data_IF_583245312130
#
_entry.id   IF_583245312130
#
_cell.length_a   1.000
_cell.length_b   1.000
_cell.length_c   1.000
_cell.angle_alpha   90.00
_cell.angle_beta   90.00
_cell.angle_gamma   90.00
#
_symmetry.space_group_name_H-M   'P 1'
#
loop_
_entity.id
_entity.type
_entity.pdbx_description
1 polymer ?
#
# COMPACT_ATOMS: atom_id res chain seq x y z
N UNK A 1 -11.61 -20.64 76.86
CA UNK A 1 -10.38 -21.05 76.06
C UNK A 1 -10.80 -21.13 74.84
N UNK A 2 -10.51 -20.41 73.57
CA UNK A 2 -10.65 -20.57 72.09
C UNK A 2 -11.09 -19.17 71.51
N UNK A 3 -10.72 -18.02 71.84
CA UNK A 3 -9.49 -17.36 70.60
C UNK A 3 -10.86 -17.05 69.75
N UNK A 4 -10.69 -15.55 68.80
CA UNK A 4 -11.22 -15.02 68.26
C UNK A 4 -11.00 -15.11 66.74
N UNK A 5 -12.17 -14.80 65.98
CA UNK A 5 -12.50 -15.02 64.58
C UNK A 5 -11.66 -14.18 63.59
N UNK A 6 -10.77 -13.72 62.91
CA UNK A 6 -10.33 -12.25 62.18
C UNK A 6 -11.04 -12.80 60.98
N UNK A 7 -11.96 -12.60 60.02
CA UNK A 7 -12.60 -12.65 59.30
C UNK A 7 -13.19 -11.20 57.67
N UNK A 8 -12.10 -10.15 59.10
CA UNK A 8 -11.98 -8.86 58.54
C UNK A 8 -11.02 -8.71 57.12
N UNK A 9 -9.81 -9.22 57.80
CA UNK A 9 -8.63 -8.35 57.14
C UNK A 9 -8.30 -8.67 55.75
N UNK A 10 -8.91 -9.73 55.02
CA UNK A 10 -9.41 -10.79 54.14
C UNK A 10 -9.87 -10.22 53.02
N UNK A 11 -11.19 -9.49 53.41
CA UNK A 11 -12.32 -8.47 52.93
C UNK A 11 -11.62 -7.26 51.98
N UNK A 12 -10.96 -6.27 53.36
CA UNK A 12 -9.85 -5.44 52.98
C UNK A 12 -9.09 -5.12 51.95
N UNK A 13 -8.42 -5.97 52.02
CA UNK A 13 -7.44 -6.42 50.88
C UNK A 13 -7.97 -6.77 49.43
N UNK A 14 -8.85 -7.56 49.68
CA UNK A 14 -9.66 -7.83 48.29
C UNK A 14 -10.06 -6.81 47.48
N UNK A 15 -11.17 -5.83 48.44
CA UNK A 15 -11.62 -4.72 47.84
C UNK A 15 -10.74 -3.57 47.67
N UNK A 16 -9.46 -3.38 47.95
CA UNK A 16 -8.37 -2.57 48.13
C UNK A 16 -7.40 -3.12 46.52
N UNK A 17 -7.15 -4.80 46.59
CA UNK A 17 -7.32 -5.11 44.95
C UNK A 17 -7.99 -4.93 44.38
N UNK A 18 -9.19 -5.67 44.06
CA UNK A 18 -10.33 -4.79 43.34
C UNK A 18 -10.00 -3.37 42.64
N UNK A 19 -10.32 -2.10 43.96
CA UNK A 19 -10.51 -0.98 43.09
C UNK A 19 -8.96 -0.47 42.31
N UNK A 20 -7.73 -1.34 42.56
CA UNK A 20 -6.70 -1.26 42.38
C UNK A 20 -7.07 -1.80 40.79
N UNK A 21 -7.24 -3.10 40.18
CA UNK A 21 -7.66 -3.40 38.78
C UNK A 21 -8.99 -2.74 38.14
N UNK A 22 -9.81 -2.48 38.85
CA UNK A 22 -10.80 -1.14 38.35
C UNK A 22 -10.02 -0.13 37.31
N UNK A 23 -9.26 0.47 38.42
CA UNK A 23 -8.32 1.78 38.16
C UNK A 23 -7.72 1.68 36.80
N UNK A 24 -7.22 0.42 36.64
CA UNK A 24 -5.93 -0.30 36.06
C UNK A 24 -6.55 -0.43 34.70
N UNK A 25 -8.34 -1.18 34.48
CA UNK A 25 -8.50 -1.00 33.48
C UNK A 25 -9.16 0.25 33.07
N UNK A 26 -9.61 0.88 34.03
CA UNK A 26 -9.81 2.25 33.53
C UNK A 26 -9.29 3.07 32.45
N UNK A 27 -7.28 3.13 33.33
CA UNK A 27 -7.10 3.72 32.69
C UNK A 27 -6.19 3.37 30.98
N UNK A 28 -6.10 1.79 31.13
CA UNK A 28 -5.91 1.10 30.16
C UNK A 28 -6.78 1.51 28.76
N UNK A 29 -8.54 1.66 29.50
CA UNK A 29 -8.95 2.08 28.39
C UNK A 29 -9.13 3.33 28.12
N UNK A 30 -8.93 4.37 28.52
CA UNK A 30 -8.67 5.73 28.21
C UNK A 30 -7.49 5.67 27.28
N UNK A 31 -5.99 4.65 27.42
CA UNK A 31 -5.36 5.12 26.67
C UNK A 31 -5.61 4.41 25.23
N UNK A 32 -6.16 3.40 25.41
CA UNK A 32 -6.30 2.68 24.27
C UNK A 32 -7.16 3.10 23.56
N UNK A 33 -8.42 3.37 24.04
CA UNK A 33 -9.33 4.94 23.35
C UNK A 33 -8.50 5.95 22.56
N UNK A 34 -8.11 6.75 23.46
CA UNK A 34 -6.82 7.78 22.78
C UNK A 34 -5.75 7.45 21.78
N UNK A 35 -5.62 6.20 21.86
CA UNK A 35 -4.88 5.37 21.08
C UNK A 35 -5.34 5.24 19.28
N UNK A 36 -6.78 4.58 19.94
CA UNK A 36 -7.38 4.37 18.92
C UNK A 36 -8.15 5.98 17.76
N UNK A 37 -8.35 6.91 18.91
CA UNK A 37 -9.32 8.06 18.21
C UNK A 37 -7.18 8.74 17.43
N UNK A 38 -6.15 8.86 17.54
CA UNK A 38 -5.21 8.88 17.29
C UNK A 38 -4.78 8.61 15.89
N UNK A 39 -4.92 7.55 16.00
CA UNK A 39 -4.42 6.31 14.71
C UNK A 39 -5.71 6.66 14.37
N UNK A 40 -6.59 6.42 14.28
CA UNK A 40 -8.17 6.71 13.46
C UNK A 40 -8.31 7.65 12.61
N UNK A 41 -7.87 8.63 13.18
CA UNK A 41 -7.51 10.12 12.73
C UNK A 41 -6.43 10.65 11.54
N UNK A 42 -5.65 9.95 11.91
CA UNK A 42 -3.98 10.03 10.98
C UNK A 42 -5.18 9.20 9.89
N UNK A 43 -5.67 10.19 8.56
CA UNK A 43 -5.80 9.94 7.35
C UNK A 43 -4.44 9.53 6.67
N UNK A 44 -4.88 8.20 6.35
CA UNK A 44 -3.23 7.51 5.62
C UNK A 44 -2.50 8.75 5.23
N UNK A 45 -1.27 9.38 5.17
CA UNK A 45 -0.66 10.01 4.46
C UNK A 45 -0.62 9.60 2.89
N UNK A 46 -1.31 10.91 2.16
CA UNK A 46 -1.35 10.55 0.93
C UNK A 46 0.14 9.84 0.39
N UNK A 47 0.19 8.97 0.17
CA UNK A 47 1.58 9.31 0.08
C UNK A 47 2.47 9.73 -1.07
N UNK A 48 2.91 10.95 -1.11
CA UNK A 48 3.96 11.58 -2.48
C UNK A 48 3.92 10.80 -3.69
N UNK A 49 4.43 9.77 -3.30
CA UNK A 49 4.67 8.64 -4.42
C UNK A 49 3.57 8.08 -5.40
N UNK A 50 2.26 8.11 -4.88
CA UNK A 50 1.46 7.62 -5.76
C UNK A 50 0.65 9.35 -6.41
N UNK A 51 0.57 10.61 -5.64
CA UNK A 51 0.32 11.49 -5.89
C UNK A 51 0.92 12.02 -6.81
N UNK A 52 2.30 12.02 -7.10
CA UNK A 52 3.25 12.09 -7.53
C UNK A 52 3.18 10.56 -9.33
N UNK A 53 2.63 9.75 -9.14
CA UNK A 53 2.74 8.96 -9.83
C UNK A 53 0.85 9.30 -10.83
N UNK A 54 0.40 9.59 -10.14
CA UNK A 54 -1.28 10.04 -10.43
C UNK A 54 -0.93 11.39 -11.43
N UNK A 55 -0.48 12.52 -10.92
CA UNK A 55 0.58 13.99 -12.06
C UNK A 55 0.91 13.32 -13.04
N UNK A 56 1.57 12.21 -12.99
CA UNK A 56 2.47 12.04 -14.15
C UNK A 56 1.83 10.98 -14.91
N UNK A 57 0.35 10.40 -14.64
CA UNK A 57 -0.15 9.49 -15.26
C UNK A 57 -1.10 10.40 -15.93
N UNK A 58 -2.08 11.89 -15.16
CA UNK A 58 -2.60 12.12 -15.70
C UNK A 58 -2.29 13.15 -16.77
N UNK A 59 -1.33 13.49 -16.59
CA UNK A 59 -0.25 14.60 -18.57
C UNK A 59 -0.03 13.32 -19.06
N UNK A 60 -0.20 12.13 -19.01
CA UNK A 60 -0.36 11.64 -20.25
C UNK A 60 -1.46 10.77 -20.55
N UNK A 61 -2.52 10.88 -21.37
CA UNK A 61 -3.56 10.82 -22.11
C UNK A 61 -3.25 9.35 -22.44
N UNK A 62 -3.00 8.21 -22.09
CA UNK A 62 -2.34 6.86 -22.51
C UNK A 62 -3.50 5.99 -22.71
N UNK A 63 -4.82 6.35 -21.88
CA UNK A 63 -5.38 5.27 -22.14
C UNK A 63 -6.35 5.79 -23.62
N UNK A 64 -6.51 6.46 -24.48
CA UNK A 64 -6.90 7.14 -25.47
C UNK A 64 -5.66 6.37 -26.67
N UNK A 65 -4.97 6.97 -26.26
CA UNK A 65 -3.85 6.52 -27.48
C UNK A 65 -3.58 4.92 -27.65
N UNK A 66 -3.86 4.35 -26.04
CA UNK A 66 -3.53 3.03 -26.42
C UNK A 66 -4.33 2.35 -26.76
N UNK A 67 -5.88 3.06 -26.49
CA UNK A 67 -7.29 2.24 -27.06
C UNK A 67 -7.12 2.54 -28.59
N UNK A 68 -6.58 3.51 -29.47
CA UNK A 68 -6.69 3.65 -30.41
C UNK A 68 -5.21 2.45 -31.13
N UNK A 69 -4.25 2.13 -30.89
CA UNK A 69 -3.38 1.52 -30.98
C UNK A 69 -3.89 0.17 -31.23
N UNK A 70 -4.58 0.06 -30.40
CA UNK A 70 -5.62 -1.59 -30.21
C UNK A 70 -6.36 -1.50 -31.51
N UNK A 71 -6.53 -0.85 -32.54
CA UNK A 71 -8.04 -0.92 -33.52
C UNK A 71 -6.98 -1.09 -35.15
N UNK A 72 -5.32 -0.06 -34.74
CA UNK A 72 -5.04 -0.48 -36.34
C UNK A 72 -4.23 -1.62 -36.88
N UNK A 73 -4.56 -1.49 -37.74
CA UNK A 73 -3.33 -2.75 -38.86
C UNK A 73 -1.86 -2.51 -38.69
N UNK A 74 -1.59 -0.67 -38.60
CA UNK A 74 -0.52 -0.67 -38.56
C UNK A 74 0.71 -0.35 -37.10
N UNK A 75 -0.16 -1.00 -36.18
CA UNK A 75 0.67 -1.22 -35.36
C UNK A 75 2.44 -0.75 -35.01
N UNK A 76 2.78 -1.80 -35.66
CA UNK A 76 4.09 -1.79 -35.27
C UNK A 76 4.64 0.08 -35.15
N UNK A 77 4.86 0.74 -36.42
CA UNK A 77 5.26 2.15 -36.20
C UNK A 77 4.47 3.12 -35.02
N UNK A 78 3.18 3.06 -34.87
CA UNK A 78 2.74 3.28 -33.72
C UNK A 78 2.96 3.12 -31.99
N UNK A 79 3.51 1.71 -31.97
CA UNK A 79 4.14 1.98 -31.11
C UNK A 79 5.24 2.16 -30.71
N UNK A 80 6.05 2.05 -31.66
CA UNK A 80 7.25 2.69 -31.92
C UNK A 80 7.61 3.81 -31.14
N UNK A 81 7.05 5.06 -31.75
CA UNK A 81 6.73 5.84 -31.16
C UNK A 81 6.58 6.69 -30.00
N UNK A 82 5.67 5.48 -29.55
CA UNK A 82 5.15 5.54 -27.90
C UNK A 82 6.20 4.83 -27.34
N UNK A 83 6.95 4.26 -27.68
CA UNK A 83 8.59 3.47 -27.07
C UNK A 83 9.39 5.19 -26.91
N UNK A 84 9.44 5.32 -27.94
CA UNK A 84 10.62 6.70 -28.21
C UNK A 84 9.90 8.28 -27.23
N UNK A 85 8.38 8.16 -27.01
CA UNK A 85 8.01 9.05 -26.12
C UNK A 85 8.26 8.46 -24.71
N UNK A 86 7.94 7.01 -24.26
CA UNK A 86 8.35 6.74 -22.66
C UNK A 86 9.55 6.94 -22.49
N UNK A 87 10.53 7.09 -23.40
CA UNK A 87 12.50 7.04 -23.62
C UNK A 87 12.93 8.24 -23.09
N UNK A 88 11.70 9.66 -23.88
CA UNK A 88 11.79 10.84 -23.82
C UNK A 88 11.32 11.36 -22.77
N UNK A 89 10.22 11.04 -21.62
CA UNK A 89 9.68 10.97 -20.75
C UNK A 89 10.11 10.76 -19.45
N UNK A 90 10.70 9.46 -19.58
CA UNK A 90 11.97 8.95 -18.97
C UNK A 90 12.97 9.06 -18.32
N UNK A 91 14.30 9.92 -19.58
CA UNK A 91 14.86 10.85 -19.25
C UNK A 91 14.40 11.90 -19.05
N UNK A 92 13.46 12.72 -19.63
CA UNK A 92 13.21 14.07 -18.97
C UNK A 92 12.78 14.25 -17.36
N UNK A 93 12.28 13.27 -16.88
CA UNK A 93 11.80 13.19 -15.78
C UNK A 93 12.53 12.24 -14.76
N UNK A 94 14.07 12.16 -15.05
CA UNK A 94 15.19 10.79 -14.52
C UNK A 94 13.95 10.07 -13.79
N UNK A 95 13.14 9.07 -14.69
CA UNK A 95 12.45 7.76 -13.99
C UNK A 95 12.42 6.79 -15.21
N UNK A 96 12.24 5.48 -14.42
CA UNK A 96 11.98 4.37 -15.75
C UNK A 96 10.83 3.71 -15.91
N UNK A 97 10.62 4.03 -16.65
CA UNK A 97 9.63 3.24 -17.43
C UNK A 97 9.43 1.90 -17.95
N UNK A 98 8.61 0.71 -17.21
CA UNK A 98 8.92 -0.66 -17.67
C UNK A 98 7.43 -0.89 -17.76
N UNK A 99 6.94 -0.94 -18.89
CA UNK A 99 5.88 -1.68 -19.99
C UNK A 99 6.06 -3.14 -19.72
N UNK A 100 4.66 -3.80 -19.47
CA UNK A 100 4.49 -5.37 -19.25
C UNK A 100 3.22 -5.79 -19.45
N UNK A 101 3.38 -6.88 -20.49
CA UNK A 101 2.09 -7.79 -20.38
C UNK A 101 2.16 -8.97 -19.55
N UNK A 102 0.48 -8.88 -19.02
CA UNK A 102 0.14 -9.80 -17.22
C UNK A 102 -0.64 -10.58 -18.43
N UNK A 103 0.14 -12.07 -18.57
CA UNK A 103 -0.38 -12.94 -18.63
C UNK A 103 -1.18 -13.77 -17.61
N UNK A 104 -1.86 -15.00 -17.96
CA UNK A 104 -1.91 -16.04 -16.34
C UNK A 104 -0.98 -16.73 -15.63
N UNK A 105 0.15 -16.82 -17.08
CA UNK A 105 1.49 -17.78 -17.29
C UNK A 105 2.60 -16.92 -16.95
N UNK A 106 2.29 -16.07 -17.09
CA UNK A 106 3.64 -15.16 -16.81
C UNK A 106 3.44 -13.83 -17.28
N UNK A 107 4.39 -12.68 -16.84
CA UNK A 107 4.44 -11.36 -17.05
C UNK A 107 5.84 -11.40 -18.02
N UNK A 108 5.44 -10.87 -19.33
CA UNK A 108 6.35 -10.71 -20.50
C UNK A 108 6.57 -9.05 -20.64
N UNK A 109 7.55 -8.65 -20.24
CA UNK A 109 8.52 -7.65 -21.09
C UNK A 109 8.21 -6.80 -22.58
N UNK A 110 6.97 -5.57 -22.72
CA UNK A 110 7.18 -5.07 -23.73
C UNK A 110 8.34 -3.96 -24.39
N UNK A 111 8.22 -3.28 -23.12
CA UNK A 111 9.52 -2.18 -23.34
C UNK A 111 10.19 -1.46 -21.94
N UNK A 112 11.39 -1.64 -21.52
CA UNK A 112 12.08 -0.71 -20.77
C UNK A 112 12.89 0.02 -20.94
N UNK A 113 12.76 1.20 -20.41
CA UNK A 113 13.75 2.63 -20.56
C UNK A 113 14.65 2.38 -20.32
N UNK A 114 15.43 1.52 -19.32
CA UNK A 114 16.66 1.09 -18.57
C UNK A 114 17.51 0.40 -19.67
N UNK A 115 16.82 -0.15 -20.10
CA UNK A 115 17.30 -1.45 -21.49
C UNK A 115 18.05 -2.39 -19.88
N UNK A 116 17.11 -2.66 -19.13
CA UNK A 116 17.68 -4.01 -18.22
C UNK A 116 17.06 -5.54 -18.56
N UNK A 117 16.21 -4.96 -19.09
CA UNK A 117 15.38 -5.96 -19.80
C UNK A 117 14.84 -6.15 -21.03
N UNK A 118 14.73 -7.10 -21.77
CA UNK A 118 14.49 -7.83 -23.19
C UNK A 118 13.25 -7.23 -23.32
N UNK A 119 13.22 -6.87 -24.55
CA UNK A 119 11.62 -7.18 -24.99
C UNK A 119 10.98 -8.67 -25.33
N UNK A 120 10.27 -9.23 -24.46
CA UNK A 120 9.99 -10.83 -24.98
C UNK A 120 10.10 -11.23 -23.73
N UNK A 121 11.33 -10.76 -22.93
CA UNK A 121 12.03 -11.53 -21.19
C UNK A 121 10.56 -11.80 -20.40
N UNK A 122 10.57 -12.66 -19.68
CA UNK A 122 9.53 -13.29 -19.23
C UNK A 122 10.39 -12.87 -17.71
N UNK A 123 9.13 -12.02 -16.91
CA UNK A 123 9.92 -11.59 -15.75
C UNK A 123 9.10 -12.12 -14.23
N UNK A 124 9.62 -12.24 -13.41
CA UNK A 124 8.78 -12.89 -12.42
C UNK A 124 8.84 -11.02 -11.61
N UNK A 125 7.34 -10.83 -11.48
CA UNK A 125 7.10 -9.52 -10.61
C UNK A 125 7.02 -9.98 -9.15
N UNK A 126 8.02 -9.98 -8.32
CA UNK A 126 7.18 -9.75 -6.51
C UNK A 126 6.31 -8.89 -6.46
N UNK A 127 5.39 -8.92 -6.59
CA UNK A 127 3.96 -8.05 -6.60
C UNK A 127 3.76 -8.52 -5.22
N UNK A 128 4.53 -7.62 -3.68
CA UNK A 128 4.26 -7.31 -2.72
C UNK A 128 2.68 -6.73 -2.77
N UNK A 129 1.71 -7.93 -2.18
CA UNK A 129 0.36 -7.81 -2.67
C UNK A 129 -0.45 -6.89 -2.91
N UNK A 130 -0.96 -6.25 -3.98
CA UNK A 130 -2.13 -5.99 -4.32
C UNK A 130 -2.88 -6.82 -4.92
N UNK A 131 -3.30 -7.53 -3.94
CA UNK A 131 -4.76 -8.15 -3.96
C UNK A 131 -5.74 -7.20 -2.99
N UNK A 132 -6.10 -6.14 -4.35
CA UNK A 132 -7.24 -4.91 -3.82
C UNK A 132 -8.53 -6.43 -2.72
N UNK A 133 -8.19 -6.17 -1.54
CA UNK A 133 -9.54 -6.26 -0.63
C UNK A 133 -10.74 -5.87 -1.83
N UNK A 134 -11.59 -5.80 -2.70
CA UNK A 134 -13.00 -5.90 -2.77
C UNK A 134 -13.92 -6.77 -1.89
#
# INVERSE_FOLDING_TARGET
MLARKPRLAFNLRLRLLTSYIVLILVTLGVIALALFVLIGDRAAPPQPTYERLAALTQGLNYIDVIADIAADPNRRFLQEQVYELLDVFAGTRKVRTLHILLAPDGTTVLHDSARQFEAGESIVLRGDGYRSQQ
#
